data_IF_783908584535
#
_entry.id   IF_783908584535
#
_cell.length_a   1.000
_cell.length_b   1.000
_cell.length_c   1.000
_cell.angle_alpha   90.00
_cell.angle_beta   90.00
_cell.angle_gamma   90.00
#
_symmetry.space_group_name_H-M   'P 1'
#
loop_
_entity.id
_entity.type
_entity.pdbx_description
1 polymer ?
#
# COMPACT_ATOMS: atom_id res chain seq x y z
N UNK A 1 -8.38 -5.80 29.65
CA UNK A 1 -8.95 -4.74 28.59
C UNK A 1 -9.24 -5.22 27.32
N UNK A 2 -10.42 -6.33 27.19
CA UNK A 2 -10.48 -7.12 25.90
C UNK A 2 -10.94 -5.47 24.88
N UNK A 3 -9.98 -5.25 23.80
CA UNK A 3 -10.28 -4.39 22.77
C UNK A 3 -11.24 -4.94 22.02
N UNK A 4 -12.82 -4.13 22.02
CA UNK A 4 -13.84 -4.70 20.73
C UNK A 4 -13.65 -4.61 19.63
N UNK A 5 -13.18 -5.50 18.89
CA UNK A 5 -12.98 -5.73 17.40
C UNK A 5 -14.00 -4.55 16.77
N UNK A 6 -13.21 -3.54 16.35
CA UNK A 6 -14.26 -2.54 15.38
C UNK A 6 -14.52 -3.01 14.24
N UNK A 7 -16.05 -3.46 13.29
CA UNK A 7 -16.08 -4.20 12.57
C UNK A 7 -15.57 -3.21 11.08
N UNK A 8 -14.98 -1.94 11.25
CA UNK A 8 -14.55 -1.61 9.70
C UNK A 8 -13.28 -1.76 9.89
N UNK A 9 -12.50 -2.86 8.95
CA UNK A 9 -10.84 -3.06 8.52
C UNK A 9 -10.65 -2.41 7.37
N UNK A 10 -9.52 -1.76 7.17
CA UNK A 10 -9.21 -0.89 6.29
C UNK A 10 -7.66 -1.12 5.61
N UNK A 11 -7.13 -1.14 4.20
CA UNK A 11 -6.37 -1.27 4.34
C UNK A 11 -5.15 -0.67 4.83
N UNK A 12 -3.97 -1.14 4.99
CA UNK A 12 -2.80 -0.55 5.98
C UNK A 12 -3.14 -1.34 7.27
N UNK A 13 -4.23 -1.64 7.65
CA UNK A 13 -4.65 -1.95 9.20
C UNK A 13 -3.59 -3.37 9.14
N UNK A 14 -3.66 -4.00 10.15
CA UNK A 14 -3.05 -5.25 10.63
C UNK A 14 -4.36 -6.04 11.39
N UNK A 15 -4.21 -7.13 10.86
CA UNK A 15 -5.68 -8.31 12.14
C UNK A 15 -4.51 -9.20 12.82
N UNK A 16 -4.84 -9.71 14.29
CA UNK A 16 -4.03 -10.73 14.52
C UNK A 16 -4.61 -11.80 14.81
N UNK A 17 -4.96 -13.23 15.06
CA UNK A 17 -5.14 -14.51 15.32
C UNK A 17 -5.06 -14.92 16.76
N UNK A 18 -5.63 -15.51 17.02
CA UNK A 18 -5.30 -16.23 18.57
C UNK A 18 -3.88 -16.78 18.39
N UNK A 19 -3.11 -17.54 17.34
CA UNK A 19 -2.42 -18.11 17.10
C UNK A 19 -1.01 -17.69 17.07
N UNK A 20 -1.27 -16.03 17.00
CA UNK A 20 -0.29 -15.44 17.23
C UNK A 20 0.58 -14.98 15.78
N UNK A 21 -0.87 -15.02 14.78
CA UNK A 21 -0.24 -14.95 13.36
C UNK A 21 -0.80 -12.92 13.02
N UNK A 22 -0.23 -12.38 12.33
CA UNK A 22 -0.54 -10.88 11.80
C UNK A 22 -0.48 -10.77 10.54
N UNK A 23 -1.48 -10.46 9.96
CA UNK A 23 -2.21 -10.29 8.69
C UNK A 23 -2.41 -8.68 8.33
N UNK A 24 -1.57 -8.26 7.34
CA UNK A 24 -2.22 -6.98 6.55
C UNK A 24 -3.40 -7.06 5.88
N UNK A 25 -4.42 -6.27 6.42
CA UNK A 25 -5.85 -6.25 5.65
C UNK A 25 -5.33 -5.64 3.86
N UNK A 26 -5.76 -6.12 3.08
CA UNK A 26 -5.62 -5.98 1.67
C UNK A 26 -6.58 -4.69 1.10
N UNK A 27 -7.79 -4.40 1.39
CA UNK A 27 -8.52 -3.96 1.35
C UNK A 27 -9.79 -3.93 2.43
N UNK A 28 -10.37 -2.75 2.10
CA UNK A 28 -11.70 -2.46 3.30
C UNK A 28 -12.85 -2.90 2.88
N UNK A 29 -13.88 -3.75 4.10
CA UNK A 29 -14.74 -4.58 3.66
C UNK A 29 -14.56 -6.11 3.99
N UNK A 30 -15.69 -6.68 4.37
CA UNK A 30 -15.47 -8.11 3.77
C UNK A 30 -16.13 -9.53 2.76
N UNK A 31 -15.39 -10.28 2.78
CA UNK A 31 -15.49 -11.25 2.14
C UNK A 31 -16.14 -12.62 2.60
N UNK A 32 -17.38 -12.54 2.20
CA UNK A 32 -18.07 -14.04 2.92
C UNK A 32 -17.83 -14.14 4.39
N UNK A 33 -17.74 -12.79 5.05
CA UNK A 33 -17.77 -12.62 6.54
C UNK A 33 -16.11 -12.69 7.20
N UNK A 34 -15.23 -12.75 5.98
CA UNK A 34 -14.06 -12.82 6.19
C UNK A 34 -13.15 -11.57 5.94
N UNK A 35 -12.04 -10.87 6.41
CA UNK A 35 -11.03 -9.91 5.85
C UNK A 35 -10.38 -10.07 5.00
N UNK A 36 -10.31 -9.76 4.09
CA UNK A 36 -9.30 -9.91 3.27
C UNK A 36 -7.79 -9.46 3.34
N UNK A 37 -6.77 -10.36 3.61
CA UNK A 37 -5.73 -9.77 4.40
C UNK A 37 -4.62 -10.71 3.68
N UNK A 38 -2.97 -10.56 4.11
CA UNK A 38 -2.04 -11.35 4.06
C UNK A 38 -1.14 -11.64 5.09
N UNK A 39 -0.51 -13.05 4.85
CA UNK A 39 0.23 -12.97 6.50
C UNK A 39 1.50 -12.26 6.20
N UNK A 40 1.79 -11.49 7.03
CA UNK A 40 3.28 -11.12 7.11
C UNK A 40 4.11 -11.06 8.56
N UNK A 41 3.56 -11.50 9.29
CA UNK A 41 4.29 -11.58 10.84
C UNK A 41 4.23 -13.31 11.30
N UNK A 42 4.62 -13.71 12.44
CA UNK A 42 3.74 -14.80 13.19
C UNK A 42 4.85 -14.54 14.71
N UNK A 43 4.60 -14.65 15.64
CA UNK A 43 4.95 -14.22 16.84
C UNK A 43 5.37 -16.08 17.06
N UNK A 44 6.93 -15.66 17.24
CA UNK A 44 7.71 -16.43 18.24
C UNK A 44 8.19 -16.34 19.30
N UNK A 45 7.85 -16.37 20.63
CA UNK A 45 7.40 -16.08 22.24
C UNK A 45 7.36 -14.52 22.35
N UNK A 46 8.24 -13.24 22.65
CA UNK A 46 7.94 -12.43 22.41
C UNK A 46 8.38 -11.66 21.31
N UNK A 47 9.14 -12.11 19.93
CA UNK A 47 9.65 -11.39 19.50
C UNK A 47 8.73 -11.62 18.00
N UNK A 48 8.61 -10.47 16.59
CA UNK A 48 7.65 -10.68 15.80
C UNK A 48 8.65 -11.68 14.62
N UNK A 49 8.73 -12.33 13.74
CA UNK A 49 9.00 -12.73 12.91
C UNK A 49 8.63 -12.76 11.30
N UNK A 50 8.89 -11.66 10.64
CA UNK A 50 8.78 -10.96 9.51
C UNK A 50 8.28 -12.15 8.22
N UNK A 51 7.92 -12.54 7.70
CA UNK A 51 7.61 -13.72 6.58
C UNK A 51 7.65 -13.01 5.36
N UNK A 52 8.18 -13.79 4.42
CA UNK A 52 8.37 -13.64 2.76
C UNK A 52 6.93 -14.38 2.53
N UNK A 53 6.68 -14.00 1.08
CA UNK A 53 5.51 -14.56 0.79
C UNK A 53 5.40 -16.16 0.73
N UNK A 54 6.37 -16.49 -0.10
CA UNK A 54 6.56 -17.95 -0.26
C UNK A 54 6.51 -19.08 0.85
N UNK A 55 6.93 -18.42 2.14
CA UNK A 55 7.23 -18.80 3.70
C UNK A 55 5.57 -18.69 4.23
N UNK A 56 4.87 -17.46 4.06
CA UNK A 56 3.69 -17.24 4.52
C UNK A 56 2.63 -18.28 3.75
N UNK A 57 2.70 -18.52 2.74
CA UNK A 57 2.07 -19.91 1.80
C UNK A 57 2.16 -20.72 2.38
N UNK A 58 3.12 -21.28 2.51
CA UNK A 58 3.65 -22.49 3.33
C UNK A 58 3.31 -22.80 4.71
N UNK A 59 3.43 -21.87 5.70
CA UNK A 59 3.01 -21.99 6.79
C UNK A 59 1.75 -22.05 7.05
N UNK A 60 0.74 -21.46 6.12
CA UNK A 60 -0.88 -21.41 6.14
C UNK A 60 -0.62 -22.83 5.41
N UNK A 61 -0.52 -23.32 4.33
CA UNK A 61 -0.73 -24.84 3.84
C UNK A 61 -0.74 -25.87 4.97
N UNK A 62 0.42 -25.17 5.60
CA UNK A 62 0.60 -26.92 6.42
C UNK A 62 0.32 -26.66 7.64
N UNK A 63 -0.09 -25.51 8.34
CA UNK A 63 -0.64 -25.38 10.21
C UNK A 63 -1.97 -24.94 10.06
N UNK A 64 -2.58 -23.30 9.39
CA UNK A 64 -3.15 -23.41 9.24
C UNK A 64 -4.27 -22.96 7.88
N UNK A 65 -4.90 -24.08 7.39
CA UNK A 65 -5.21 -24.04 5.86
C UNK A 65 -6.50 -23.19 5.98
N UNK A 66 -7.29 -23.16 7.15
CA UNK A 66 -8.77 -21.97 7.01
C UNK A 66 -8.26 -20.72 6.73
N UNK A 67 -6.76 -20.44 6.64
CA UNK A 67 -6.58 -18.36 6.15
C UNK A 67 -6.67 -18.60 4.99
N UNK A 68 -6.18 -19.77 3.89
CA UNK A 68 -6.54 -19.92 2.25
C UNK A 68 -7.49 -19.61 2.19
N UNK A 69 -7.64 -18.60 1.05
CA UNK A 69 -8.82 -18.00 -0.06
C UNK A 69 -8.51 -17.74 -0.78
N UNK A 70 -9.64 -17.89 -1.63
CA UNK A 70 -9.76 -17.44 -3.37
C UNK A 70 -10.96 -16.81 -3.02
N UNK A 71 -10.90 -15.33 -3.60
CA UNK A 71 -12.02 -14.54 -3.62
C UNK A 71 -12.34 -14.54 -5.48
N UNK A 72 -14.06 -14.89 -5.23
CA UNK A 72 -14.18 -14.95 -6.71
C UNK A 72 -14.61 -13.73 -7.41
N UNK A 73 -14.81 -12.52 -6.19
CA UNK A 73 -14.49 -11.11 -6.42
C UNK A 73 -13.92 -10.68 -7.38
N UNK A 74 -12.34 -10.86 -7.08
CA UNK A 74 -11.29 -10.55 -7.02
C UNK A 74 -10.45 -11.63 -8.32
N UNK A 75 -10.86 -12.88 -8.29
CA UNK A 75 -10.22 -14.00 -9.02
C UNK A 75 -8.72 -14.44 -9.01
N UNK A 76 -9.11 -14.27 -7.66
CA UNK A 76 -7.50 -14.23 -6.80
C UNK A 76 -6.95 -15.08 -5.55
N UNK A 77 -6.10 -15.67 -5.48
CA UNK A 77 -5.96 -16.65 -4.44
C UNK A 77 -5.15 -15.48 -2.87
N UNK A 78 -5.88 -15.20 -2.16
CA UNK A 78 -5.60 -14.08 -0.93
C UNK A 78 -5.67 -15.38 0.40
N UNK A 79 -5.15 -14.52 1.17
CA UNK A 79 -5.94 -15.16 2.79
C UNK A 79 -6.75 -14.00 3.04
N UNK A 80 -7.79 -15.01 4.30
CA UNK A 80 -8.71 -14.62 4.84
C UNK A 80 -9.04 -14.88 6.22
N UNK A 81 -9.45 -13.81 7.08
CA UNK A 81 -9.48 -14.66 8.61
C UNK A 81 -10.95 -14.16 8.86
N UNK A 82 -11.43 -15.01 9.48
CA UNK A 82 -12.76 -14.73 9.75
C UNK A 82 -13.17 -13.77 10.58
N UNK A 83 -14.23 -12.97 10.94
CA UNK A 83 -13.89 -11.90 12.16
C UNK A 83 -14.32 -12.43 14.07
N UNK A 84 -14.69 -13.58 14.04
CA UNK A 84 -14.71 -14.48 14.82
C UNK A 84 -12.86 -14.90 15.60
N UNK A 85 -12.30 -15.33 14.52
CA UNK A 85 -10.97 -15.23 14.48
C UNK A 85 -10.11 -14.35 14.80
N UNK A 86 -10.44 -13.27 14.93
CA UNK A 86 -9.71 -12.03 14.79
C UNK A 86 -9.36 -11.56 16.92
N UNK A 87 -8.24 -11.70 17.20
CA UNK A 87 -7.84 -10.98 18.73
C UNK A 87 -7.65 -10.03 18.50
N UNK A 88 -6.98 -9.85 18.22
CA UNK A 88 -6.51 -8.16 17.90
C UNK A 88 -6.46 -7.50 16.56
N UNK A 89 -7.06 -5.97 16.81
CA UNK A 89 -6.22 -5.07 15.35
C UNK A 89 -5.95 -4.08 15.54
N UNK A 90 -5.16 -3.89 14.73
CA UNK A 90 -4.09 -3.02 14.93
C UNK A 90 -4.26 -2.07 14.20
N UNK A 91 -4.25 -0.36 14.26
CA UNK A 91 -4.83 0.36 13.87
C UNK A 91 -3.77 1.57 13.88
N UNK A 92 -3.49 2.69 12.33
CA UNK A 92 -2.37 3.30 12.03
C UNK A 92 -2.52 4.27 13.16
N UNK A 93 -3.63 4.60 12.67
CA UNK A 93 -4.21 6.15 13.36
C UNK A 93 -4.18 6.16 14.88
N UNK A 94 -4.42 4.93 16.01
CA UNK A 94 -4.18 4.68 17.25
C UNK A 94 -2.58 4.17 17.15
N UNK A 95 -2.06 3.70 16.69
CA UNK A 95 -0.38 3.82 17.13
C UNK A 95 0.39 4.83 16.93
N UNK A 96 0.13 5.69 15.91
CA UNK A 96 0.74 6.86 15.96
C UNK A 96 0.14 7.79 17.38
N UNK A 97 -0.84 8.06 17.85
CA UNK A 97 -1.28 8.57 18.96
C UNK A 97 -0.36 7.71 20.17
N UNK A 98 -0.67 6.11 20.19
CA UNK A 98 0.56 5.69 21.41
C UNK A 98 2.13 6.03 21.22
N UNK A 99 2.63 6.03 19.97
CA UNK A 99 4.04 6.68 19.65
C UNK A 99 3.85 8.01 19.93
N UNK A 100 3.30 9.23 20.01
CA UNK A 100 3.42 10.77 20.30
C UNK A 100 3.48 10.56 21.64
N UNK A 101 2.68 9.39 22.32
CA UNK A 101 2.81 9.40 24.27
C UNK A 101 4.06 8.61 25.01
N UNK A 102 4.83 8.03 23.64
CA UNK A 102 5.39 7.22 24.26
C UNK A 102 6.67 7.94 25.09
N UNK A 103 7.07 7.34 26.03
CA UNK A 103 8.25 8.08 27.13
C UNK A 103 9.39 7.96 26.74
N UNK A 104 9.76 7.06 26.50
CA UNK A 104 10.97 6.35 25.85
C UNK A 104 10.74 5.78 24.36
N UNK A 105 10.52 6.57 23.07
CA UNK A 105 10.99 5.63 22.12
C UNK A 105 12.32 5.51 21.82
N UNK A 106 12.32 3.84 20.71
CA UNK A 106 13.39 4.17 20.30
C UNK A 106 13.83 5.25 19.19
N UNK A 107 15.05 4.67 18.55
CA UNK A 107 15.62 5.38 17.73
C UNK A 107 14.13 6.09 16.31
N UNK A 108 13.86 4.55 16.17
CA UNK A 108 12.63 4.97 14.47
C UNK A 108 11.77 5.36 15.33
N UNK A 109 11.04 4.81 16.31
CA UNK A 109 10.33 6.13 16.94
C UNK A 109 10.65 7.36 17.09
N UNK A 110 11.86 7.48 17.34
CA UNK A 110 11.98 9.13 17.29
C UNK A 110 11.89 9.50 16.19
N UNK A 111 12.70 9.18 14.75
CA UNK A 111 12.47 9.61 14.07
C UNK A 111 11.20 9.80 13.15
N UNK A 112 10.41 8.79 13.38
CA UNK A 112 8.77 9.14 13.25
C UNK A 112 8.16 10.06 13.78
N UNK A 113 8.95 10.21 14.92
CA UNK A 113 7.65 11.60 16.12
C UNK A 113 8.22 13.02 15.39
N UNK A 114 9.53 13.31 15.13
CA UNK A 114 10.30 14.50 14.70
C UNK A 114 9.36 14.48 13.25
N UNK A 115 9.29 13.66 12.50
CA UNK A 115 8.65 13.87 11.09
C UNK A 115 7.21 14.07 11.53
N UNK A 116 6.52 13.66 12.44
CA UNK A 116 5.23 13.96 13.07
C UNK A 116 5.20 15.78 13.50
N UNK A 117 6.02 16.12 14.43
CA UNK A 117 6.66 17.52 14.66
C UNK A 117 6.84 18.41 13.70
N UNK A 118 7.79 17.60 12.49
CA UNK A 118 7.71 18.98 11.31
C UNK A 118 6.55 19.18 10.36
N UNK A 119 5.49 18.33 10.08
CA UNK A 119 4.45 18.07 9.54
C UNK A 119 3.46 18.82 10.43
N UNK A 120 3.80 19.06 11.12
CA UNK A 120 2.46 20.16 12.53
C UNK A 120 3.25 20.72 12.51
N UNK A 121 4.15 21.75 12.24
CA UNK A 121 4.79 22.85 12.53
C UNK A 121 4.08 23.64 10.96
N UNK A 122 4.21 22.84 10.04
CA UNK A 122 3.70 23.14 8.62
C UNK A 122 2.16 23.38 8.70
N UNK A 123 1.37 22.77 9.85
CA UNK A 123 0.39 22.83 9.55
C UNK A 123 -0.83 21.89 9.26
N UNK A 124 -0.11 20.27 9.36
CA UNK A 124 -0.51 19.16 9.02
C UNK A 124 -1.03 18.95 10.30
N UNK A 125 -2.51 18.14 10.26
CA UNK A 125 -3.34 17.92 11.48
C UNK A 125 -2.91 16.39 11.51
N UNK A 126 -2.00 15.93 12.46
CA UNK A 126 -2.25 14.87 12.76
C UNK A 126 -2.94 13.43 12.65
N UNK A 127 -4.26 14.26 13.33
CA UNK A 127 -5.82 13.23 13.18
C UNK A 127 -6.16 12.90 11.39
N UNK A 128 -4.83 13.51 10.55
CA UNK A 128 -5.22 12.90 9.36
C UNK A 128 -4.48 11.93 9.12
N UNK A 129 -3.13 11.39 10.00
CA UNK A 129 -2.10 10.99 9.57
C UNK A 129 -2.81 9.23 10.51
N UNK A 130 -1.51 8.19 10.29
CA UNK A 130 -1.38 7.35 11.23
C UNK A 130 -0.19 6.75 10.48
N UNK A 131 0.29 5.59 11.08
CA UNK A 131 1.80 4.96 10.92
C UNK A 131 1.58 3.22 10.85
N UNK A 132 1.59 2.98 9.37
CA UNK A 132 1.65 1.09 9.40
C UNK A 132 2.93 0.46 8.96
N UNK A 133 3.00 -0.70 8.70
CA UNK A 133 4.40 -1.51 8.61
C UNK A 133 4.89 -2.07 9.85
N UNK A 134 6.42 -2.44 9.91
CA UNK A 134 6.76 -2.56 11.15
C UNK A 134 6.76 -1.98 12.43
N UNK A 135 6.68 -0.29 12.43
CA UNK A 135 6.17 0.33 13.24
C UNK A 135 4.76 0.41 13.90
N UNK A 136 3.65 -0.12 12.80
CA UNK A 136 1.98 -0.57 13.68
C UNK A 136 2.31 -1.34 14.98
N UNK A 137 3.24 -2.61 14.38
CA UNK A 137 3.40 -3.68 15.41
C UNK A 137 4.18 -3.53 16.66
N UNK A 138 5.13 -2.77 16.02
CA UNK A 138 6.63 -2.57 17.52
C UNK A 138 7.61 -3.41 17.06
N UNK A 139 7.45 -3.84 15.76
CA UNK A 139 8.18 -4.88 14.84
C UNK A 139 9.69 -4.36 14.20
N UNK A 140 9.80 -3.28 14.24
CA UNK A 140 10.92 -2.47 13.24
C UNK A 140 12.43 -2.84 14.05
N UNK A 141 13.41 -2.84 13.00
CA UNK A 141 14.56 -3.33 13.75
C UNK A 141 15.76 -2.15 12.99
N UNK A 142 16.53 -1.35 12.50
CA UNK A 142 17.61 -0.27 12.69
C UNK A 142 17.26 -0.22 10.85
N UNK A 143 17.09 -1.29 10.49
CA UNK A 143 16.93 -1.15 8.57
C UNK A 143 15.82 -0.55 8.08
N UNK A 144 14.60 -0.45 8.92
CA UNK A 144 13.18 -0.56 8.91
C UNK A 144 12.94 1.17 7.80
N UNK A 145 12.55 1.10 7.63
CA UNK A 145 11.43 2.76 6.68
C UNK A 145 10.03 2.95 7.87
N UNK A 146 9.80 4.22 7.15
CA UNK A 146 8.61 4.43 8.06
C UNK A 146 7.91 4.48 7.20
N UNK A 147 6.54 3.68 7.03
CA UNK A 147 5.27 3.79 6.14
C UNK A 147 4.44 4.70 7.04
N UNK A 148 4.03 6.01 6.65
CA UNK A 148 2.96 6.84 7.24
C UNK A 148 1.51 6.74 6.29
N UNK A 149 0.78 6.68 6.94
CA UNK A 149 -0.54 6.48 6.21
C UNK A 149 -1.45 8.30 6.65
N UNK A 150 -1.75 8.42 5.42
CA UNK A 150 -2.39 9.69 5.32
C UNK A 150 -4.19 9.39 4.86
N UNK A 151 -5.13 9.82 5.42
CA UNK A 151 -6.75 9.67 5.54
C UNK A 151 -7.42 10.67 4.47
N UNK A 152 -7.67 10.62 3.65
CA UNK A 152 -8.59 11.64 2.67
C UNK A 152 -7.49 12.46 1.36
N UNK A 153 -7.68 12.00 0.39
CA UNK A 153 -6.93 12.71 -0.96
C UNK A 153 -6.37 14.19 -0.70
N UNK A 154 -7.65 15.13 -0.66
CA UNK A 154 -6.60 16.66 -0.20
C UNK A 154 -5.70 16.42 0.76
N UNK A 155 -5.97 15.76 2.34
CA UNK A 155 -4.71 15.85 2.94
C UNK A 155 -3.33 15.61 2.12
N UNK A 156 -3.49 14.30 1.61
CA UNK A 156 -1.73 13.40 0.71
C UNK A 156 -1.62 14.36 -0.18
N UNK A 157 -2.47 14.69 -1.08
CA UNK A 157 -1.79 15.91 -1.81
C UNK A 157 -1.38 17.12 -1.97
N UNK A 158 -2.00 17.65 -0.23
CA UNK A 158 -0.91 18.81 0.15
C UNK A 158 0.17 17.95 0.98
N UNK A 159 0.38 17.01 1.26
CA UNK A 159 1.30 16.80 1.82
C UNK A 159 2.34 16.08 0.97
N UNK A 160 2.21 15.84 0.02
CA UNK A 160 3.34 15.58 -1.32
C UNK A 160 3.97 16.88 -1.51
N UNK A 161 2.80 18.07 -2.00
CA UNK A 161 3.48 19.34 -1.99
C UNK A 161 4.82 19.89 -1.23
N UNK A 162 4.19 19.59 0.24
CA UNK A 162 4.56 19.97 1.37
C UNK A 162 5.99 18.94 1.32
N UNK A 163 6.16 17.56 1.15
CA UNK A 163 7.23 17.04 0.97
C UNK A 163 8.40 18.35 0.01
N UNK A 164 8.06 18.42 -1.13
CA UNK A 164 8.80 18.33 -2.41
C UNK A 164 9.36 19.93 -1.92
N UNK A 165 8.60 21.02 -1.00
CA UNK A 165 9.29 22.46 -0.55
C UNK A 165 9.78 21.91 0.75
N UNK A 166 9.68 20.70 1.62
CA UNK A 166 10.73 20.40 2.44
C UNK A 166 11.85 20.02 2.06
N UNK A 167 12.03 19.45 1.33
CA UNK A 167 13.11 19.00 0.15
C UNK A 167 13.85 20.24 -0.41
N UNK A 168 13.48 20.98 -0.56
CA UNK A 168 13.95 22.22 -1.32
C UNK A 168 14.54 23.20 0.13
N UNK A 169 14.03 23.14 0.90
CA UNK A 169 14.51 24.04 2.36
C UNK A 169 15.40 23.14 3.09
N UNK A 170 15.83 21.73 2.66
CA UNK A 170 16.72 20.82 3.30
C UNK A 170 16.38 20.39 4.65
N UNK A 171 15.19 20.78 4.54
CA UNK A 171 14.57 20.06 6.04
C UNK A 171 14.64 18.19 5.99
N UNK A 172 14.15 18.20 4.77
CA UNK A 172 13.90 16.89 4.05
C UNK A 172 14.77 16.59 3.11
N UNK A 173 15.52 15.11 2.83
CA UNK A 173 16.18 15.01 2.26
C UNK A 173 15.47 14.07 0.42
N UNK A 174 16.22 14.08 -0.88
CA UNK A 174 15.52 13.46 -1.28
C UNK A 174 16.43 11.82 -1.37
N UNK A 175 15.71 10.51 -1.19
CA UNK A 175 16.86 9.72 -1.71
C UNK A 175 17.96 9.49 -2.42
N UNK A 176 18.91 9.38 -1.95
CA UNK A 176 20.70 9.53 -2.43
C UNK A 176 20.33 7.73 -3.56
N UNK A 177 21.67 7.67 -4.27
CA UNK A 177 21.54 6.55 -5.07
C UNK A 177 21.63 5.20 -4.35
N UNK A 178 22.01 5.06 -2.80
CA UNK A 178 22.04 4.16 -2.33
C UNK A 178 20.52 3.70 -2.26
N UNK A 179 20.18 4.66 -1.39
CA UNK A 179 18.46 4.74 -1.11
C UNK A 179 17.68 4.38 -2.68
N UNK A 180 18.29 4.71 -3.69
CA UNK A 180 16.90 4.27 -4.77
C UNK A 180 17.31 3.44 -5.00
N UNK A 181 18.84 2.63 -5.22
CA UNK A 181 18.74 1.27 -5.66
C UNK A 181 18.59 0.21 -4.54
N UNK A 182 18.68 0.05 -2.95
CA UNK A 182 17.69 -0.28 -2.40
C UNK A 182 15.95 -0.35 -2.62
N UNK A 183 15.55 0.89 -3.03
CA UNK A 183 13.66 0.66 -2.52
C UNK A 183 13.67 0.06 -4.50
N UNK A 184 14.76 -0.02 -5.21
CA UNK A 184 14.45 -0.40 -6.55
C UNK A 184 14.53 -2.40 -6.60
N UNK A 185 15.56 -2.59 -5.68
CA UNK A 185 15.58 -3.89 -5.97
C UNK A 185 15.03 -4.73 -5.04
N UNK A 186 14.21 -3.94 -4.24
CA UNK A 186 12.94 -5.01 -3.10
C UNK A 186 11.84 -4.62 -4.36
N UNK A 187 11.27 -3.90 -5.04
CA UNK A 187 10.32 -4.27 -5.77
C UNK A 187 10.25 -5.54 -7.33
N UNK A 188 11.55 -5.72 -7.59
CA UNK A 188 11.54 -6.91 -8.67
C UNK A 188 10.98 -6.41 -9.55
N UNK A 189 10.81 -4.97 -9.87
CA UNK A 189 9.79 -4.77 -11.00
C UNK A 189 10.60 -5.00 -12.74
N UNK A 190 9.33 -5.23 -13.23
CA UNK A 190 9.95 -5.21 -14.78
C UNK A 190 10.31 -3.69 -15.60
N UNK A 191 10.26 -2.84 -14.79
CA UNK A 191 11.13 -1.49 -15.22
C UNK A 191 12.44 -1.44 -15.24
N UNK A 192 13.50 -0.55 -16.19
CA UNK A 192 14.83 -0.32 -16.01
C UNK A 192 15.07 0.31 -14.77
N UNK A 193 16.10 0.36 -13.91
CA UNK A 193 16.33 1.46 -12.94
C UNK A 193 16.03 2.95 -13.56
N UNK A 194 16.66 3.25 -13.96
CA UNK A 194 16.65 4.38 -14.89
C UNK A 194 14.99 5.01 -14.74
N UNK A 195 14.17 4.22 -15.53
CA UNK A 195 12.63 4.64 -15.57
C UNK A 195 12.08 4.33 -14.31
N UNK A 196 12.47 3.72 -13.37
CA UNK A 196 11.66 3.08 -12.01
C UNK A 196 12.56 4.91 -11.44
N UNK A 197 13.59 5.50 -11.69
CA UNK A 197 13.92 5.84 -10.77
C UNK A 197 12.91 7.23 -11.13
N UNK A 198 12.90 7.67 -12.34
CA UNK A 198 12.25 8.53 -13.22
C UNK A 198 10.90 8.79 -12.43
N UNK A 199 10.12 8.04 -12.65
CA UNK A 199 8.87 7.53 -12.29
C UNK A 199 8.43 7.65 -10.80
N UNK A 200 9.36 7.67 -9.66
CA UNK A 200 9.45 7.12 -8.42
C UNK A 200 9.28 9.02 -8.04
N UNK A 201 10.56 9.69 -8.42
CA UNK A 201 11.08 11.25 -8.01
C UNK A 201 10.06 11.96 -8.53
N UNK A 202 9.33 12.07 -9.38
CA UNK A 202 7.87 12.97 -9.28
C UNK A 202 6.82 12.68 -8.50
N UNK A 203 6.86 11.17 -8.13
CA UNK A 203 5.72 11.10 -6.81
C UNK A 203 5.54 12.18 -5.67
N UNK A 204 7.05 12.27 -5.29
CA UNK A 204 6.98 13.27 -3.76
C UNK A 204 6.19 12.36 -2.35
N UNK A 205 5.72 11.53 -2.92
CA UNK A 205 5.17 10.15 -1.77
C UNK A 205 6.86 9.35 -0.97
N UNK A 206 7.51 9.96 -1.29
CA UNK A 206 9.04 9.26 -0.34
C UNK A 206 9.94 10.20 0.11
N UNK A 207 10.68 10.54 0.90
CA UNK A 207 11.75 11.01 1.73
C UNK A 207 12.80 10.50 2.63
N UNK A 208 13.93 11.00 2.99
CA UNK A 208 14.75 10.88 4.27
C UNK A 208 14.53 11.64 5.22
N UNK A 209 14.01 11.28 6.44
CA UNK A 209 13.93 12.23 7.70
C UNK A 209 14.81 11.55 8.25
N UNK A 210 15.87 11.83 9.04
CA UNK A 210 17.57 11.93 9.42
C UNK A 210 17.62 10.70 8.69
N UNK A 211 18.35 10.67 7.37
CA UNK A 211 19.03 9.04 6.73
C UNK A 211 17.90 8.10 6.91
N UNK A 212 16.46 8.38 7.30
CA UNK A 212 15.39 7.06 7.81
C UNK A 212 14.18 7.29 6.52
N UNK A 213 14.68 6.60 5.60
CA UNK A 213 13.63 6.35 4.47
C UNK A 213 11.99 6.68 5.05
N UNK A 214 10.67 7.28 4.24
CA UNK A 214 9.54 7.30 4.53
C UNK A 214 8.84 7.25 3.30
N UNK A 215 7.76 6.68 3.24
CA UNK A 215 6.53 6.64 2.02
C UNK A 215 5.14 6.71 3.06
N UNK A 216 4.39 7.85 2.00
CA UNK A 216 3.32 8.21 2.08
C UNK A 216 2.21 7.29 1.86
N UNK A 217 1.49 6.66 1.75
CA UNK A 217 0.27 5.95 1.72
C UNK A 217 -1.37 6.72 1.65
N UNK A 218 -2.09 6.97 0.91
CA UNK A 218 -2.75 7.68 0.97
C UNK A 218 -3.92 5.55 1.58
N UNK A 219 -5.16 6.29 2.35
CA UNK A 219 -6.55 5.92 2.21
C UNK A 219 -7.56 6.79 2.54
N UNK A 220 -8.41 6.85 1.28
CA UNK A 220 -9.70 7.52 1.47
C UNK A 220 -10.48 6.58 1.65
N UNK A 221 -11.56 6.97 2.50
CA UNK A 221 -12.87 6.08 2.92
C UNK A 221 -13.93 6.29 1.75
N UNK A 222 -13.87 4.81 1.35
CA UNK A 222 -14.80 4.50 -0.09
C UNK A 222 -16.03 4.07 1.15
N UNK A 223 -17.18 4.49 -0.10
CA UNK A 223 -18.61 4.28 1.09
C UNK A 223 -18.89 2.36 0.07
N UNK A 224 -19.39 1.53 1.08
CA UNK A 224 -19.24 0.51 0.68
C UNK A 224 -19.91 0.34 -0.70
N UNK A 225 -19.31 -0.17 -1.72
CA UNK A 225 -19.33 -0.42 -3.19
C UNK A 225 -20.05 -1.83 -3.24
N UNK A 226 -20.95 -1.66 -4.23
CA UNK A 226 -21.46 -3.04 -4.92
C UNK A 226 -20.24 -3.52 -5.25
N UNK A 227 -20.79 -5.17 -5.28
CA UNK A 227 -19.96 -6.28 -5.67
C UNK A 227 -19.85 -6.54 -6.44
N UNK A 228 -19.41 -5.71 -7.78
CA UNK A 228 -18.97 -6.14 -8.92
C UNK A 228 -17.42 -7.03 -9.09
N UNK A 229 -18.25 -8.21 -9.51
CA UNK A 229 -16.90 -9.52 -9.66
C UNK A 229 -16.52 -9.30 -11.27
N UNK A 230 -14.67 -9.67 -11.07
CA UNK A 230 -13.84 -9.47 -12.06
C UNK A 230 -13.87 -10.65 -12.76
N UNK A 231 -13.21 -11.19 -13.74
CA UNK A 231 -12.69 -12.36 -14.37
C UNK A 231 -11.56 -12.11 -15.32
N UNK A 232 -10.15 -12.93 -15.00
CA UNK A 232 -9.09 -12.93 -15.98
C UNK A 232 -9.44 -13.55 -17.28
N UNK A 233 -8.94 -12.56 -18.04
CA UNK A 233 -9.19 -12.81 -19.64
C UNK A 233 -7.89 -13.29 -20.28
N UNK A 234 -6.60 -13.44 -19.48
CA UNK A 234 -5.76 -13.09 -19.89
C UNK A 234 -4.73 -11.87 -19.92
N UNK A 235 -3.29 -11.87 -20.01
CA UNK A 235 -2.08 -11.17 -20.43
C UNK A 235 -2.47 -10.29 -21.69
N UNK A 236 -2.27 -9.08 -21.30
CA UNK A 236 -2.87 -8.23 -22.75
C UNK A 236 -1.48 -6.96 -22.60
N UNK A 237 -1.03 -6.46 -23.39
CA UNK A 237 0.08 -4.74 -23.53
C UNK A 237 -0.83 -4.19 -24.38
N UNK A 238 -1.14 -2.69 -23.89
CA UNK A 238 -1.33 -2.05 -24.34
C UNK A 238 -0.71 -0.27 -24.30
N UNK A 239 -0.85 0.33 -25.32
CA UNK A 239 -0.76 2.20 -24.96
C UNK A 239 -2.13 2.62 -25.23
N UNK A 240 -2.04 3.85 -24.55
CA UNK A 240 -3.13 4.69 -23.68
C UNK A 240 -2.57 5.89 -23.16
N UNK A 241 -3.67 7.29 -23.57
CA UNK A 241 -3.82 8.33 -23.05
C UNK A 241 -4.38 7.88 -21.72
N UNK A 242 -3.87 8.64 -20.76
CA UNK A 242 -4.51 8.69 -19.01
C UNK A 242 -5.17 9.84 -19.58
N UNK A 243 -6.13 10.38 -19.58
CA UNK A 243 -7.84 11.35 -19.63
C UNK A 243 -7.64 11.64 -18.05
N UNK A 244 -8.26 10.21 -16.82
CA UNK A 244 -7.88 11.60 -15.39
C UNK A 244 -7.29 10.13 -14.56
N UNK A 245 -6.31 11.09 -14.06
CA UNK A 245 -5.48 10.16 -12.64
C UNK A 245 -6.04 10.40 -11.38
N UNK A 246 -7.22 11.38 -10.92
CA UNK A 246 -7.20 11.70 -9.86
C UNK A 246 -7.66 10.63 -8.37
N UNK A 247 -7.95 9.03 -9.14
CA UNK A 247 -6.85 8.23 -8.53
C UNK A 247 -5.80 7.35 -8.31
N UNK A 248 -4.94 8.13 -8.65
CA UNK A 248 -3.83 7.16 -9.21
C UNK A 248 -2.60 7.04 -8.05
N UNK A 249 -3.12 7.65 -6.31
CA UNK A 249 -2.76 7.08 -5.38
C UNK A 249 -3.56 6.58 -4.34
N UNK A 250 -4.79 6.42 -4.96
CA UNK A 250 -5.80 5.59 -4.01
C UNK A 250 -5.23 4.02 -3.85
N UNK A 251 -6.00 3.01 -3.16
CA UNK A 251 -5.69 1.64 -3.35
C UNK A 251 -7.01 1.10 -3.32
N UNK A 252 -6.87 0.01 -4.75
CA UNK A 252 -6.62 0.03 -5.44
C UNK A 252 -6.36 1.66 -6.34
N UNK A 253 -4.72 1.96 -6.97
CA UNK A 253 -4.89 3.32 -8.04
C UNK A 253 -5.49 3.12 -9.34
N UNK A 254 -6.36 3.94 -9.35
CA UNK A 254 -7.03 3.84 -10.68
C UNK A 254 -6.72 5.46 -11.68
N UNK A 255 -6.14 4.43 -13.41
CA UNK A 255 -5.87 5.64 -14.58
C UNK A 255 -7.28 5.45 -15.23
N UNK A 256 -7.86 6.61 -15.23
CA UNK A 256 -9.03 5.98 -16.72
C UNK A 256 -8.48 6.74 -18.08
N UNK A 257 -8.71 5.80 -18.83
CA UNK A 257 -8.14 5.72 -19.96
C UNK A 257 -8.59 5.97 -21.80
N UNK A 258 -7.94 7.14 -22.44
CA UNK A 258 -9.12 6.89 -23.90
C UNK A 258 -8.24 5.35 -24.60
N UNK A 259 -9.11 4.23 -24.73
CA UNK A 259 -8.98 3.37 -24.97
C UNK A 259 -10.20 2.60 -25.90
N UNK A 260 -10.14 2.34 -26.97
CA UNK A 260 -11.31 1.51 -27.43
C UNK A 260 -12.24 0.32 -26.39
N UNK A 261 -11.55 -0.34 -26.27
CA UNK A 261 -12.30 -1.43 -25.83
C UNK A 261 -11.87 -1.85 -23.64
N UNK A 262 -11.11 -0.78 -23.37
CA UNK A 262 -10.76 -0.69 -22.16
C UNK A 262 -11.38 0.28 -21.47
N UNK A 263 -12.10 0.61 -20.31
CA UNK A 263 -12.08 1.78 -19.58
C UNK A 263 -11.56 2.43 -18.64
N UNK A 264 -10.61 1.57 -17.82
CA UNK A 264 -9.09 1.96 -16.96
C UNK A 264 -8.58 0.83 -16.69
N UNK A 265 -7.12 1.44 -16.32
CA UNK A 265 -5.99 0.44 -15.64
C UNK A 265 -6.21 0.29 -14.27
N UNK A 266 -6.34 -0.44 -13.24
CA UNK A 266 -6.15 -0.76 -12.14
C UNK A 266 -4.89 -1.14 -11.22
N UNK A 267 -4.91 -0.76 -10.44
CA UNK A 267 -3.17 -1.45 -9.69
C UNK A 267 -3.51 -1.44 -8.24
N UNK A 268 -2.89 -2.77 -7.60
CA UNK A 268 -2.83 -2.90 -6.79
C UNK A 268 -0.74 -3.22 -6.00
N UNK A 269 -0.75 -2.89 -6.53
CA UNK A 269 0.97 -3.08 -6.48
C UNK A 269 1.16 -1.83 -5.75
N UNK A 270 2.11 -1.27 -4.49
CA UNK A 270 2.66 -0.26 -4.27
C UNK A 270 3.75 0.73 -5.46
N UNK A 271 4.58 0.00 -6.35
CA UNK A 271 5.21 -0.21 -7.30
C UNK A 271 4.83 0.93 -8.11
N UNK A 272 3.63 0.85 -8.98
CA UNK A 272 2.99 1.91 -9.92
C UNK A 272 1.65 2.63 -9.07
N UNK A 273 1.70 2.72 -7.75
CA UNK A 273 0.56 3.49 -7.04
C UNK A 273 1.09 5.17 -7.59
N UNK A 274 0.60 6.19 -8.24
CA UNK A 274 0.85 7.59 -8.21
C UNK A 274 2.00 7.62 -9.67
N UNK A 275 1.98 6.47 -11.00
CA UNK A 275 2.38 5.91 -11.89
C UNK A 275 2.41 7.48 -12.75
N UNK A 276 1.35 7.29 -13.54
CA UNK A 276 1.02 8.24 -14.34
C UNK A 276 -0.11 9.45 -13.86
N UNK A 277 0.10 10.52 -14.55
CA UNK A 277 -0.47 11.68 -14.85
C UNK A 277 -2.06 12.09 -16.08
N UNK A 278 -2.56 12.72 -15.77
CA UNK A 278 -3.43 13.39 -17.03
C UNK A 278 -2.90 13.93 -18.11
N UNK A 279 -2.95 13.00 -19.21
CA UNK A 279 -2.31 13.88 -20.37
C UNK A 279 -1.52 13.12 -21.04
N UNK A 280 -0.86 12.03 -19.97
CA UNK A 280 0.36 11.24 -20.22
C UNK A 280 0.02 10.17 -21.04
N UNK A 281 0.62 9.25 -22.32
CA UNK A 281 0.58 8.11 -22.50
C UNK A 281 1.36 7.21 -21.97
N UNK A 282 0.77 5.86 -21.94
CA UNK A 282 1.18 4.93 -21.02
C UNK A 282 1.28 3.72 -21.51
N UNK A 283 2.24 2.76 -21.92
CA UNK A 283 2.09 1.59 -21.96
C UNK A 283 1.69 0.67 -20.65
N UNK A 284 1.27 -0.23 -21.13
CA UNK A 284 0.53 -1.12 -19.96
C UNK A 284 0.75 -3.10 -20.24
N UNK A 285 1.82 -3.69 -19.00
CA UNK A 285 1.13 -4.80 -19.58
C UNK A 285 0.25 -5.29 -17.74
N UNK A 286 -0.46 -5.89 -18.12
CA UNK A 286 -1.38 -6.87 -17.36
C UNK A 286 -2.48 -7.78 -17.39
N UNK A 287 -3.05 -8.16 -16.56
CA UNK A 287 -4.44 -9.29 -16.93
C UNK A 287 -5.83 -8.38 -17.27
N UNK A 288 -6.24 -8.87 -18.23
CA UNK A 288 -7.34 -7.98 -19.05
C UNK A 288 -7.87 -8.72 -17.94
N UNK A 289 -9.65 -7.88 -17.44
CA UNK A 289 -10.53 -8.43 -16.96
C UNK A 289 -11.73 -7.33 -17.06
N UNK A 290 -12.62 -8.67 -17.02
CA UNK A 290 -14.13 -8.49 -17.98
C UNK A 290 -14.90 -8.29 -16.25
N UNK A 291 -15.56 -7.43 -15.84
CA UNK A 291 -16.36 -7.50 -14.97
C UNK A 291 -17.70 -8.08 -15.24
N UNK A 292 -18.60 -8.50 -14.14
CA UNK A 292 -20.12 -8.73 -14.23
C UNK A 292 -21.07 -7.79 -15.27
N UNK A 293 -20.54 -6.95 -14.71
CA UNK A 293 -21.84 -5.86 -15.91
C UNK A 293 -21.39 -5.50 -17.16
N UNK A 294 -20.07 -6.24 -17.74
CA UNK A 294 -19.54 -6.26 -19.14
C UNK A 294 -18.07 -5.02 -19.16
N UNK A 295 -18.10 -4.49 -18.30
CA UNK A 295 -16.98 -3.40 -18.36
C UNK A 295 -15.59 -4.03 -18.44
N UNK A 296 -14.47 -3.28 -19.22
CA UNK A 296 -13.56 -4.35 -19.68
C UNK A 296 -12.36 -3.29 -18.79
N UNK A 297 -11.60 -3.64 -17.80
CA UNK A 297 -10.21 -2.83 -17.71
C UNK A 297 -9.03 -3.94 -17.25
N UNK A 298 -7.63 -3.12 -17.11
CA UNK A 298 -6.53 -3.63 -17.35
C UNK A 298 -6.14 -3.74 -15.85
N UNK A 299 -5.97 -5.20 -15.08
CA UNK A 299 -5.38 -5.23 -13.76
C UNK A 299 -3.50 -5.08 -13.93
N UNK A 300 -3.39 -3.98 -13.13
CA UNK A 300 -1.65 -4.70 -12.91
C UNK A 300 -1.75 -4.74 -11.43
N UNK A 301 -0.78 -5.67 -10.85
CA UNK A 301 -0.41 -6.37 -9.48
C UNK A 301 -1.40 -7.77 -8.73
N UNK A 302 -1.81 -7.88 -10.08
CA UNK A 302 -2.55 -9.66 -9.97
C UNK A 302 -2.04 -10.69 -9.02
N UNK A 303 -0.68 -10.81 -9.07
CA UNK A 303 0.16 -11.37 -8.15
C UNK A 303 0.87 -10.05 -7.22
N UNK A 304 1.11 -10.83 -5.41
CA UNK A 304 1.73 -9.48 -5.47
C UNK A 304 3.10 -8.86 -5.53
N UNK A 305 3.92 -9.98 -6.25
CA UNK A 305 4.86 -9.86 -6.92
C UNK A 305 4.96 -8.91 -7.99
N UNK A 306 3.46 -8.95 -8.80
CA UNK A 306 3.81 -8.13 -10.53
C UNK A 306 4.54 -8.68 -11.22
N UNK A 307 5.47 -9.69 -11.20
CA UNK A 307 5.73 -10.11 -12.71
C UNK A 307 5.57 -10.31 -13.56
N UNK A 308 6.07 -9.47 -14.66
CA UNK A 308 5.18 -9.46 -15.98
C UNK A 308 4.53 -8.21 -16.02
N UNK A 309 4.08 -7.61 -15.15
CA UNK A 309 2.99 -6.25 -14.95
C UNK A 309 3.70 -5.18 -14.90
N UNK A 310 3.60 -4.20 -15.55
CA UNK A 310 4.13 -2.85 -15.29
C UNK A 310 2.91 -1.57 -16.05
N UNK A 311 3.48 -0.69 -15.26
CA UNK A 311 2.58 0.75 -16.26
C UNK A 311 3.58 1.67 -16.36
N UNK A 312 4.22 2.01 -17.44
CA UNK A 312 4.99 2.98 -17.56
C UNK A 312 4.73 4.08 -18.60
N UNK A 313 4.91 4.81 -18.32
CA UNK A 313 4.82 6.25 -19.18
C UNK A 313 5.86 6.22 -20.56
N UNK A 314 5.45 6.62 -21.55
CA UNK A 314 6.01 6.34 -22.61
C UNK A 314 6.25 7.65 -23.76
N UNK A 315 5.27 8.76 -23.44
CA UNK A 315 5.92 9.97 -23.75
C UNK A 315 4.54 11.34 -23.33
N UNK A 316 4.95 12.26 -23.05
CA UNK A 316 3.98 13.32 -22.45
C UNK A 316 4.09 14.23 -23.63
N UNK A 317 2.77 14.62 -23.31
CA UNK A 317 2.37 15.89 -24.59
C UNK A 317 2.47 17.44 -24.19
#
# INVERSE_FOLDING_TARGET
MRRKVTSCFQAKDFIQTKEGLVFAVVEQGLENGKVLCFLRYQKLGISWQKLATSQANQLLKIQYPQYLFYSQVKSANLHAVSVADISIHHQPRQRLQLLLAKPNPDKIEQDFIDLCQLFQEQGVKLNDLGVTGSLLLGAQNSNSDIDLVVYGRKSFYQLRELIRLLIVEDKLQQLDESAWLDSYQRRSCDLSYADYVWHEQRKYNKALIQQRKFDLNLIERSAEQESISYQKQGAIIIRARVIDAQYAFDYPARFIIEHQDVAEVVCYTATYTGQAEQGEFIEVSGQLEVSSAGMTRILVGSTREAEGEYIKVVAHL
#
